data_IF_370036724574
#
_entry.id   IF_370036724574
#
_cell.length_a   1.000
_cell.length_b   1.000
_cell.length_c   1.000
_cell.angle_alpha   90.00
_cell.angle_beta   90.00
_cell.angle_gamma   90.00
#
_symmetry.space_group_name_H-M   'P 1'
#
loop_
_entity.id
_entity.type
_entity.pdbx_description
1 polymer ?
#
# COMPACT_ATOMS: atom_id res chain seq x y z
N UNK A 1 -126.56 5.56 -13.24
CA UNK A 1 -126.28 4.22 -12.55
C UNK A 1 -124.58 4.33 -12.79
N UNK A 2 -123.71 3.95 -12.02
CA UNK A 2 -121.89 3.29 -12.19
C UNK A 2 -120.97 3.80 -13.47
N UNK A 3 -120.30 4.59 -12.11
CA UNK A 3 -119.01 4.40 -12.56
C UNK A 3 -118.01 2.79 -12.77
N UNK A 4 -117.41 2.56 -13.37
CA UNK A 4 -115.64 3.06 -13.01
C UNK A 4 -114.42 3.66 -14.11
N UNK A 5 -113.41 3.61 -13.67
CA UNK A 5 -112.21 2.99 -12.73
C UNK A 5 -111.02 3.41 -13.51
N UNK A 6 -110.34 4.30 -12.79
CA UNK A 6 -108.95 4.89 -12.66
C UNK A 6 -108.06 3.70 -13.32
N UNK A 7 -107.14 4.28 -13.96
CA UNK A 7 -105.72 3.21 -14.52
C UNK A 7 -104.53 4.27 -13.85
N UNK A 8 -103.44 4.50 -12.71
CA UNK A 8 -101.88 5.24 -13.27
C UNK A 8 -101.13 5.09 -13.95
N UNK A 9 -100.65 6.13 -14.44
CA UNK A 9 -99.62 6.12 -15.48
C UNK A 9 -98.60 5.78 -14.78
N UNK A 10 -97.68 5.26 -15.73
CA UNK A 10 -96.57 5.05 -15.53
C UNK A 10 -95.45 6.06 -15.55
N UNK A 11 -94.58 6.34 -15.00
CA UNK A 11 -93.92 7.48 -14.41
C UNK A 11 -92.22 6.89 -15.20
N UNK A 12 -91.84 7.41 -16.27
CA UNK A 12 -90.99 7.16 -16.65
C UNK A 12 -89.82 8.38 -16.35
N UNK A 13 -89.13 7.35 -15.58
CA UNK A 13 -88.00 8.10 -15.11
C UNK A 13 -86.79 8.67 -16.07
N UNK A 14 -86.56 9.87 -16.09
CA UNK A 14 -85.73 10.44 -17.15
C UNK A 14 -84.37 10.49 -16.25
N UNK A 15 -83.69 9.38 -16.44
CA UNK A 15 -81.81 9.64 -16.08
C UNK A 15 -81.41 10.88 -16.29
N UNK A 16 -80.62 11.64 -15.22
CA UNK A 16 -79.84 12.86 -15.64
C UNK A 16 -79.10 12.60 -16.63
N UNK A 17 -78.31 13.73 -17.49
CA UNK A 17 -77.11 13.30 -18.25
C UNK A 17 -75.71 13.25 -17.33
N UNK A 18 -74.91 12.22 -17.35
CA UNK A 18 -73.60 11.86 -16.92
C UNK A 18 -72.97 13.55 -17.04
N UNK A 19 -72.24 13.76 -16.26
CA UNK A 19 -71.52 15.41 -16.59
C UNK A 19 -69.99 14.85 -17.40
N UNK A 20 -69.82 14.94 -18.55
CA UNK A 20 -68.78 14.28 -19.24
C UNK A 20 -67.33 15.23 -19.20
N UNK A 21 -67.64 16.41 -18.04
CA UNK A 21 -66.68 17.25 -18.07
C UNK A 21 -65.08 16.71 -17.45
N UNK A 22 -65.51 15.93 -16.43
CA UNK A 22 -64.31 15.17 -15.59
C UNK A 22 -63.66 14.22 -16.96
N UNK A 23 -64.38 13.55 -17.47
CA UNK A 23 -63.78 12.43 -17.94
C UNK A 23 -63.09 13.17 -19.63
N UNK A 24 -63.35 14.52 -20.04
CA UNK A 24 -62.99 15.63 -21.07
C UNK A 24 -61.28 15.99 -20.41
N UNK A 25 -62.02 16.17 -19.26
CA UNK A 25 -60.31 16.96 -18.14
C UNK A 25 -59.43 15.85 -18.08
N UNK A 26 -60.17 14.62 -17.79
CA UNK A 26 -59.03 13.16 -17.32
C UNK A 26 -57.89 12.75 -18.94
N UNK A 27 -58.97 12.83 -20.05
CA UNK A 27 -58.48 12.26 -21.06
C UNK A 27 -57.65 13.91 -21.91
N UNK A 28 -58.01 14.95 -21.28
CA UNK A 28 -56.59 15.81 -22.15
C UNK A 28 -55.75 15.68 -20.57
N UNK A 29 -55.65 15.61 -19.82
CA UNK A 29 -54.12 15.00 -18.49
C UNK A 29 -53.31 13.99 -19.05
N UNK A 30 -54.14 13.13 -18.87
CA UNK A 30 -53.72 11.66 -19.85
C UNK A 30 -53.06 11.94 -21.17
N UNK A 31 -53.21 12.82 -22.01
CA UNK A 31 -52.82 12.78 -23.84
C UNK A 31 -51.59 13.72 -23.25
N UNK A 32 -51.60 14.93 -22.65
CA UNK A 32 -50.44 16.05 -21.86
C UNK A 32 -49.50 15.13 -21.50
N UNK A 33 -49.53 14.22 -20.89
CA UNK A 33 -48.49 12.96 -19.98
C UNK A 33 -47.83 12.35 -20.99
N UNK A 34 -48.81 11.98 -22.04
CA UNK A 34 -48.20 10.66 -22.99
C UNK A 34 -47.27 11.68 -24.25
N UNK A 35 -47.56 13.06 -24.35
CA UNK A 35 -47.03 13.71 -25.16
C UNK A 35 -45.74 14.56 -24.78
N UNK A 36 -44.79 14.57 -23.37
CA UNK A 36 -44.21 14.79 -22.56
C UNK A 36 -42.66 14.00 -22.75
N UNK A 37 -42.36 12.86 -23.33
CA UNK A 37 -41.40 12.57 -23.83
C UNK A 37 -41.09 12.67 -25.35
N UNK A 38 -41.99 13.06 -26.07
CA UNK A 38 -41.27 13.55 -27.32
C UNK A 38 -41.05 15.00 -27.09
N UNK A 39 -41.16 15.70 -26.26
CA UNK A 39 -40.35 17.19 -26.11
C UNK A 39 -38.82 17.25 -25.71
N UNK A 40 -38.75 16.24 -25.29
CA UNK A 40 -37.41 16.01 -24.36
C UNK A 40 -36.38 16.28 -25.77
N UNK A 41 -35.34 17.37 -25.45
CA UNK A 41 -34.60 17.23 -26.07
C UNK A 41 -33.38 16.27 -26.63
N UNK A 42 -33.20 15.63 -27.52
CA UNK A 42 -32.42 14.63 -27.59
C UNK A 42 -31.25 15.07 -26.71
N UNK A 43 -31.22 13.90 -25.74
CA UNK A 43 -29.72 13.54 -24.44
C UNK A 43 -28.40 13.77 -25.74
N UNK A 44 -27.96 15.01 -25.85
CA UNK A 44 -27.08 14.97 -26.48
C UNK A 44 -25.83 14.33 -25.25
N UNK A 45 -25.35 12.98 -25.88
CA UNK A 45 -24.25 11.86 -25.22
C UNK A 45 -23.29 13.17 -25.19
N UNK A 46 -22.99 13.52 -24.13
CA UNK A 46 -21.82 14.68 -23.86
C UNK A 46 -20.94 13.52 -24.34
N UNK A 47 -20.18 13.32 -25.25
CA UNK A 47 -18.64 12.67 -26.29
C UNK A 47 -18.13 13.68 -24.89
N UNK A 48 -17.38 13.15 -24.18
CA UNK A 48 -16.01 13.96 -23.44
C UNK A 48 -15.03 13.49 -24.20
N UNK A 49 -14.83 14.68 -25.56
CA UNK A 49 -14.14 15.03 -26.45
C UNK A 49 -13.17 16.07 -25.47
N UNK A 50 -13.04 15.32 -23.84
CA UNK A 50 -11.76 15.92 -23.59
C UNK A 50 -10.69 15.03 -24.06
N UNK A 51 -10.31 15.94 -24.72
CA UNK A 51 -8.75 15.71 -25.55
C UNK A 51 -7.42 14.63 -23.97
N UNK A 52 -7.28 13.75 -24.27
CA UNK A 52 -6.88 12.38 -23.24
C UNK A 52 -5.52 13.21 -22.88
N UNK A 53 -6.12 13.99 -21.52
CA UNK A 53 -4.93 14.63 -20.71
C UNK A 53 -3.65 13.92 -20.46
N UNK A 54 -2.56 14.57 -20.65
CA UNK A 54 -1.58 13.51 -20.63
C UNK A 54 -1.65 13.06 -19.21
N UNK A 55 -1.40 11.31 -19.31
CA UNK A 55 -1.59 11.21 -18.03
C UNK A 55 -0.15 11.25 -17.32
N UNK A 56 -0.08 10.88 -16.08
CA UNK A 56 1.04 11.56 -14.64
C UNK A 56 2.66 10.71 -15.84
N UNK A 57 3.63 11.73 -15.64
CA UNK A 57 5.13 11.09 -16.69
C UNK A 57 5.38 9.40 -15.90
N UNK A 58 4.47 9.49 -14.78
CA UNK A 58 5.49 8.09 -14.07
C UNK A 58 3.78 7.97 -13.14
N UNK A 59 3.66 6.64 -13.35
CA UNK A 59 2.53 5.56 -12.31
C UNK A 59 3.13 4.54 -11.66
N UNK A 60 3.34 4.57 -10.33
CA UNK A 60 3.35 3.13 -9.82
C UNK A 60 3.21 2.53 -9.06
N UNK A 61 2.91 1.11 -8.28
CA UNK A 61 2.26 0.96 -7.04
C UNK A 61 2.93 -0.30 -6.50
N UNK A 62 3.07 -1.06 -5.49
CA UNK A 62 3.67 -1.87 -4.92
C UNK A 62 2.78 -3.55 -5.10
N UNK A 63 2.98 -4.25 -5.37
CA UNK A 63 2.42 -5.78 -5.32
C UNK A 63 1.55 -6.03 -3.96
N UNK A 64 2.41 -5.50 -3.25
CA UNK A 64 2.05 -6.03 -1.80
C UNK A 64 2.07 -4.84 -0.81
N UNK A 65 1.15 -4.12 -0.20
CA UNK A 65 1.39 -3.13 0.52
C UNK A 65 1.24 -3.35 2.24
N UNK A 66 1.72 -4.58 2.63
CA UNK A 66 1.79 -5.48 4.06
C UNK A 66 2.35 -6.54 3.15
N UNK A 67 3.57 -6.72 4.03
CA UNK A 67 4.49 -8.33 4.15
C UNK A 67 4.44 -8.79 5.51
N UNK A 68 3.29 -10.07 5.42
CA UNK A 68 3.42 -10.56 6.52
C UNK A 68 5.02 -11.48 6.77
N UNK A 69 5.30 -11.26 8.38
CA UNK A 69 6.56 -12.13 8.84
C UNK A 69 5.95 -13.08 9.99
N UNK A 70 6.48 -14.39 9.54
CA UNK A 70 6.19 -15.02 10.95
C UNK A 70 7.78 -15.79 10.78
N UNK A 71 7.60 -16.76 12.26
CA UNK A 71 8.82 -17.66 12.18
C UNK A 71 9.33 -19.07 11.45
N UNK A 72 8.56 -18.75 10.32
CA UNK A 72 9.08 -19.54 8.98
C UNK A 72 9.41 -18.35 8.29
N UNK A 73 9.26 -17.29 8.21
CA UNK A 73 9.99 -16.36 6.94
C UNK A 73 11.34 -16.29 6.90
N UNK A 74 11.47 -16.76 5.18
CA UNK A 74 13.38 -17.38 4.82
C UNK A 74 13.13 -15.88 3.65
N UNK A 75 12.91 -14.97 4.00
CA UNK A 75 12.67 -13.52 3.37
C UNK A 75 12.24 -13.45 2.23
N UNK A 76 11.76 -12.37 1.34
CA UNK A 76 10.65 -12.23 -0.19
C UNK A 76 11.64 -10.69 -1.23
N UNK A 77 10.99 -11.05 -2.21
CA UNK A 77 10.58 -9.87 -3.31
C UNK A 77 9.44 -8.88 -2.73
N UNK A 78 9.78 -8.11 -2.63
CA UNK A 78 8.61 -6.82 -3.03
C UNK A 78 8.58 -6.28 -4.43
N UNK A 79 7.87 -6.44 -4.87
CA UNK A 79 7.66 -6.08 -6.49
C UNK A 79 7.32 -4.86 -6.46
N UNK A 80 7.74 -3.98 -7.24
CA UNK A 80 7.33 -2.98 -7.69
C UNK A 80 7.07 -2.52 -9.32
N UNK A 81 5.83 -2.15 -9.45
CA UNK A 81 5.37 -1.60 -10.71
C UNK A 81 4.76 -0.54 -11.29
N UNK A 82 5.04 -0.23 -12.67
CA UNK A 82 4.36 1.11 -13.10
C UNK A 82 4.69 1.04 -14.30
N UNK A 83 4.60 2.66 -15.13
CA UNK A 83 4.25 3.02 -16.32
C UNK A 83 4.32 4.36 -16.48
N UNK A 84 5.46 4.81 -17.78
CA UNK A 84 6.10 5.74 -18.00
C UNK A 84 4.87 6.56 -19.08
N UNK A 85 5.79 7.83 -19.48
CA UNK A 85 4.70 8.26 -20.84
C UNK A 85 5.70 8.39 -21.82
N UNK A 86 6.55 8.18 -21.53
CA UNK A 86 7.45 8.01 -22.71
C UNK A 86 8.59 6.34 -22.33
N UNK A 87 9.20 5.72 -23.81
CA UNK A 87 9.67 4.93 -23.49
C UNK A 87 11.12 4.59 -22.74
N UNK A 88 11.48 3.53 -22.04
CA UNK A 88 12.21 3.11 -20.77
C UNK A 88 13.54 2.47 -21.56
N UNK A 89 14.86 3.20 -21.80
CA UNK A 89 15.80 2.62 -22.17
C UNK A 89 16.66 3.55 -22.39
N UNK A 90 17.83 3.08 -23.07
CA UNK A 90 19.76 3.96 -23.52
C UNK A 90 19.20 4.66 -23.91
N UNK A 91 18.36 5.37 -24.96
CA UNK A 91 18.13 6.67 -25.90
C UNK A 91 16.67 7.03 -24.90
N UNK A 92 16.25 6.53 -23.83
CA UNK A 92 14.78 7.07 -23.67
C UNK A 92 14.91 7.54 -22.03
N UNK A 93 13.62 7.08 -21.01
CA UNK A 93 13.85 7.48 -19.79
C UNK A 93 14.64 6.38 -19.10
N UNK A 94 14.74 6.71 -17.82
CA UNK A 94 15.26 5.54 -16.75
C UNK A 94 13.95 5.48 -15.72
N UNK A 95 14.45 4.70 -15.15
CA UNK A 95 13.38 4.74 -13.48
C UNK A 95 14.66 3.58 -12.56
N UNK A 96 14.69 4.97 -11.41
CA UNK A 96 15.22 4.39 -10.07
C UNK A 96 14.56 4.22 -9.05
N UNK A 97 14.55 3.09 -8.49
CA UNK A 97 13.65 2.69 -7.36
C UNK A 97 14.62 2.35 -5.73
N UNK A 98 14.58 3.17 -5.07
CA UNK A 98 15.14 3.46 -3.57
C UNK A 98 14.13 2.84 -2.31
N UNK A 99 14.45 2.05 -1.91
CA UNK A 99 13.50 1.09 -0.59
C UNK A 99 14.39 1.72 0.44
N UNK A 100 13.55 1.84 1.11
CA UNK A 100 13.78 2.41 2.99
C UNK A 100 13.10 2.10 3.89
N UNK A 101 13.74 1.74 4.76
CA UNK A 101 13.35 1.49 6.11
C UNK A 101 13.37 2.30 7.37
N UNK A 102 13.12 1.69 8.50
CA UNK A 102 13.01 3.16 9.67
C UNK A 102 14.01 3.52 10.13
N UNK A 103 14.71 4.40 10.20
CA UNK A 103 15.58 4.76 10.79
C UNK A 103 15.96 4.31 12.37
N UNK A 104 17.36 4.17 12.81
CA UNK A 104 17.80 3.48 13.93
C UNK A 104 19.13 3.69 14.21
N UNK A 105 19.44 4.32 15.62
CA UNK A 105 20.81 4.29 15.98
C UNK A 105 21.47 2.73 15.95
N UNK A 106 22.87 2.90 15.15
CA UNK A 106 23.96 1.67 15.05
C UNK A 106 25.47 1.96 15.53
N UNK A 107 25.31 0.97 16.64
CA UNK A 107 26.78 0.95 17.63
C UNK A 107 27.65 -0.15 16.42
N UNK A 108 28.88 0.59 15.66
CA UNK A 108 30.05 0.27 15.10
C UNK A 108 30.76 -0.23 15.87
N UNK A 109 31.94 -1.27 16.22
CA UNK A 109 32.57 -1.56 17.34
C UNK A 109 33.86 -2.79 16.63
N UNK A 110 34.78 -1.64 16.80
CA UNK A 110 36.06 -3.05 15.70
C UNK A 110 36.81 -3.99 17.19
N UNK A 111 36.55 -4.89 16.89
CA UNK A 111 37.32 -5.96 17.20
C UNK A 111 38.86 -5.97 17.50
N UNK A 112 39.57 -6.00 18.25
CA UNK A 112 41.26 -5.87 18.09
C UNK A 112 42.42 -6.72 19.16
N UNK A 113 43.06 -7.59 18.57
CA UNK A 113 43.92 -8.52 18.92
C UNK A 113 44.65 -7.93 20.39
N UNK A 114 44.95 -7.51 21.52
CA UNK A 114 45.36 -7.69 22.31
C UNK A 114 46.17 -8.96 22.98
N UNK A 115 47.19 -9.46 23.07
CA UNK A 115 47.73 -10.63 23.98
C UNK A 115 46.99 -11.70 23.48
N UNK A 116 46.88 -12.04 21.85
CA UNK A 116 46.21 -13.25 21.54
C UNK A 116 45.06 -13.47 21.58
N UNK A 117 44.61 -12.54 22.24
CA UNK A 117 42.95 -12.05 22.51
C UNK A 117 42.20 -11.61 21.55
N UNK A 118 40.71 -11.45 21.58
CA UNK A 118 39.85 -10.54 20.94
C UNK A 118 39.60 -9.47 21.64
N UNK A 119 39.79 -8.53 21.98
CA UNK A 119 38.61 -7.84 22.92
C UNK A 119 38.05 -6.33 22.36
N UNK A 120 37.50 -5.99 22.66
CA UNK A 120 36.43 -4.78 22.07
C UNK A 120 37.00 -3.63 21.90
N UNK A 121 37.63 -3.14 21.07
CA UNK A 121 38.17 -2.42 20.67
C UNK A 121 37.36 -0.67 20.50
N UNK A 122 38.01 0.15 20.11
CA UNK A 122 36.93 1.90 19.31
C UNK A 122 35.53 1.37 18.99
N UNK A 123 34.73 2.07 19.65
CA UNK A 123 33.63 1.88 18.45
C UNK A 123 33.20 3.42 18.14
N UNK A 124 31.88 3.62 17.42
CA UNK A 124 31.26 4.98 16.90
C UNK A 124 29.99 4.71 16.55
N UNK A 125 29.08 5.75 17.08
CA UNK A 125 27.47 5.70 16.96
C UNK A 125 27.30 6.37 15.90
N UNK A 126 26.39 5.87 14.85
CA UNK A 126 25.51 6.48 13.89
C UNK A 126 24.43 6.42 14.23
N UNK A 127 23.59 8.05 13.65
CA UNK A 127 22.38 7.98 14.18
C UNK A 127 21.61 8.15 12.59
N UNK A 128 20.24 7.44 12.47
CA UNK A 128 19.49 7.86 11.77
C UNK A 128 19.86 6.70 10.16
N UNK A 129 20.54 5.97 10.92
CA UNK A 129 20.85 4.53 10.13
C UNK A 129 19.87 4.41 9.53
N UNK A 130 18.89 3.60 8.38
CA UNK A 130 18.02 2.73 7.52
C UNK A 130 18.14 1.36 7.74
N UNK A 131 16.89 0.88 8.74
CA UNK A 131 17.22 -0.25 8.95
C UNK A 131 17.29 -1.25 8.01
N UNK A 132 16.60 -0.74 6.64
CA UNK A 132 16.45 -1.12 5.26
C UNK A 132 17.35 -0.24 3.92
N UNK A 133 17.92 -0.45 3.31
CA UNK A 133 18.56 0.27 2.02
C UNK A 133 18.36 -0.85 0.52
N UNK A 134 17.78 -0.47 -0.09
CA UNK A 134 17.41 -1.26 -2.14
C UNK A 134 17.71 -0.49 -2.92
N UNK A 135 18.65 -0.28 -3.50
CA UNK A 135 18.77 0.70 -4.84
C UNK A 135 19.05 0.06 -5.90
N UNK A 136 17.85 -0.18 -6.87
CA UNK A 136 17.77 -0.32 -8.53
C UNK A 136 17.09 0.24 -9.20
N UNK A 137 18.04 0.16 -10.43
CA UNK A 137 17.79 1.01 -11.40
C UNK A 137 17.59 0.33 -13.00
N UNK A 138 17.77 1.22 -13.86
CA UNK A 138 17.51 0.26 -15.09
C UNK A 138 18.93 0.51 -15.77
N UNK A 139 19.54 1.18 -15.35
CA UNK A 139 21.01 1.21 -15.67
C UNK A 139 21.82 2.11 -14.11
N UNK A 140 23.14 2.13 -14.62
CA UNK A 140 23.82 2.48 -13.80
C UNK A 140 23.72 3.74 -12.95
N UNK A 141 23.38 4.42 -11.69
CA UNK A 141 22.64 5.32 -11.01
C UNK A 141 24.17 6.29 -11.61
N UNK A 142 25.06 6.29 -11.16
CA UNK A 142 26.36 6.76 -11.47
C UNK A 142 26.47 7.37 -12.76
N UNK A 143 25.74 6.92 -14.23
CA UNK A 143 25.64 7.36 -15.24
C UNK A 143 23.89 8.07 -15.92
N UNK A 144 23.25 8.24 -14.79
CA UNK A 144 22.22 8.45 -15.14
C UNK A 144 21.89 9.63 -14.18
N UNK A 145 22.55 10.16 -13.16
CA UNK A 145 22.66 11.26 -12.19
C UNK A 145 23.66 12.07 -12.26
N UNK A 146 23.79 13.39 -12.16
CA UNK A 146 24.99 14.09 -11.85
C UNK A 146 25.20 13.71 -10.08
N UNK A 147 26.40 14.03 -9.32
CA UNK A 147 27.17 13.98 -8.46
C UNK A 147 26.09 14.22 -7.40
N UNK A 148 25.99 15.60 -7.58
CA UNK A 148 25.20 16.46 -7.08
C UNK A 148 24.02 16.24 -6.26
N UNK A 149 23.15 15.87 -7.22
CA UNK A 149 21.54 14.92 -7.90
C UNK A 149 21.44 13.81 -6.69
N UNK A 150 22.52 13.11 -7.14
CA UNK A 150 22.76 11.19 -6.12
C UNK A 150 23.07 11.30 -4.48
N UNK A 151 23.97 12.38 -4.76
CA UNK A 151 24.05 12.87 -3.51
C UNK A 151 23.04 13.35 -2.14
N UNK A 152 22.22 14.43 -2.55
CA UNK A 152 21.05 14.98 -2.33
C UNK A 152 19.73 14.23 -2.26
N UNK A 153 19.86 13.05 -3.15
CA UNK A 153 18.82 11.79 -2.48
C UNK A 153 19.33 10.45 -2.28
N UNK A 154 20.64 10.35 -1.65
CA UNK A 154 21.41 9.62 -1.03
C UNK A 154 21.20 8.33 -2.14
N UNK A 155 21.66 8.13 -3.18
CA UNK A 155 21.59 7.02 -4.40
C UNK A 155 22.87 6.47 -4.15
N UNK A 156 23.13 5.56 -3.46
CA UNK A 156 24.24 4.86 -3.22
C UNK A 156 24.78 4.59 -1.93
N UNK A 157 25.28 3.66 -1.21
CA UNK A 157 25.77 3.30 -0.43
C UNK A 157 26.81 4.06 0.25
N UNK A 158 27.64 4.79 -0.23
CA UNK A 158 28.99 5.45 -0.10
C UNK A 158 28.14 6.60 0.28
N UNK A 159 27.54 7.16 -0.63
CA UNK A 159 26.63 8.70 -0.71
C UNK A 159 25.35 8.60 1.22
N UNK A 160 24.72 7.69 1.34
CA UNK A 160 24.46 7.00 1.93
C UNK A 160 24.90 7.74 3.36
N UNK A 161 25.84 6.75 3.22
CA UNK A 161 26.70 6.71 4.78
C UNK A 161 27.63 7.86 4.72
N UNK A 162 27.75 8.87 3.78
CA UNK A 162 28.77 10.02 4.00
C UNK A 162 27.91 11.20 4.71
N UNK A 163 26.53 10.97 4.73
CA UNK A 163 25.36 12.32 5.20
C UNK A 163 24.82 11.55 6.59
N UNK A 164 25.47 10.35 6.87
CA UNK A 164 24.51 9.96 8.66
C UNK A 164 25.70 10.62 9.14
N UNK A 165 24.60 11.34 10.29
CA UNK A 165 25.13 12.05 11.93
C UNK A 165 26.06 10.63 12.05
N UNK A 166 27.32 11.02 12.62
CA UNK A 166 28.37 9.76 13.16
C UNK A 166 29.90 10.34 12.82
N UNK A 167 30.93 9.58 13.26
CA UNK A 167 32.52 10.00 13.07
C UNK A 167 32.47 10.05 12.05
N UNK A 168 33.03 10.80 11.62
CA UNK A 168 33.93 11.06 10.01
C UNK A 168 35.20 9.73 9.73
N UNK A 169 35.78 9.19 10.67
CA UNK A 169 36.27 7.63 10.13
C UNK A 169 35.69 7.08 9.15
N UNK A 170 36.48 7.27 7.98
CA UNK A 170 35.95 6.35 6.59
C UNK A 170 36.11 4.77 6.70
N UNK A 171 36.97 4.11 7.97
CA UNK A 171 37.47 2.61 8.33
C UNK A 171 35.86 1.86 8.89
N UNK A 172 35.24 3.24 9.88
CA UNK A 172 33.88 2.57 11.06
C UNK A 172 32.88 3.28 9.47
N UNK A 173 32.74 4.11 8.44
CA UNK A 173 31.74 3.83 7.66
C UNK A 173 31.98 2.52 6.42
N UNK A 174 32.85 2.36 6.25
CA UNK A 174 32.78 1.25 5.33
C UNK A 174 32.22 -0.02 6.30
N UNK A 175 33.26 -0.65 7.49
CA UNK A 175 32.81 -1.01 8.62
C UNK A 175 30.83 -1.55 8.71
N UNK A 176 30.43 0.08 8.46
CA UNK A 176 29.26 0.02 8.91
C UNK A 176 28.47 -0.83 7.22
N UNK A 177 28.97 0.13 6.24
CA UNK A 177 28.43 -0.67 5.24
C UNK A 177 28.21 -2.22 4.55
N UNK A 178 29.58 -2.96 5.26
CA UNK A 178 30.26 -4.22 5.58
C UNK A 178 29.13 -4.88 6.53
N UNK A 179 28.97 -4.40 7.18
CA UNK A 179 27.92 -4.81 8.44
C UNK A 179 26.49 -5.30 7.85
N UNK A 180 26.31 -4.27 6.98
CA UNK A 180 24.53 -4.02 6.58
C UNK A 180 24.53 -4.52 5.52
N UNK A 181 25.40 -4.96 5.04
CA UNK A 181 25.42 -5.59 3.46
C UNK A 181 25.65 -7.26 3.82
N UNK A 182 26.33 -7.58 5.10
CA UNK A 182 26.52 -9.24 5.63
C UNK A 182 24.79 -9.20 6.40
N UNK A 183 24.10 -8.81 6.38
CA UNK A 183 22.95 -8.59 6.98
C UNK A 183 22.22 -8.69 6.26
N UNK A 184 22.24 -8.52 4.78
CA UNK A 184 21.53 -8.68 4.01
C UNK A 184 20.53 -6.96 3.53
N UNK A 185 20.71 -6.36 4.69
CA UNK A 185 19.78 -5.28 4.76
C UNK A 185 19.98 -4.33 4.19
N UNK A 186 21.18 -4.14 3.59
CA UNK A 186 21.48 -2.98 2.46
C UNK A 186 21.85 -3.72 1.22
N UNK A 187 20.97 -3.37 0.40
CA UNK A 187 21.49 -3.54 -1.26
C UNK A 187 21.75 -2.92 -2.27
N UNK A 188 22.22 -2.81 -3.36
CA UNK A 188 22.62 -1.50 -4.66
C UNK A 188 23.05 -2.64 -5.35
N UNK A 189 22.02 -2.88 -6.32
CA UNK A 189 21.76 -3.62 -7.52
C UNK A 189 21.21 -2.55 -8.93
N UNK A 190 22.24 -2.73 -9.10
CA UNK A 190 21.86 -1.81 -10.99
C UNK A 190 21.74 -2.52 -11.84
N UNK A 191 20.73 -2.03 -12.75
CA UNK A 191 20.17 -2.66 -13.77
C UNK A 191 19.60 -4.07 -13.81
N UNK A 192 18.67 -3.67 -12.60
CA UNK A 192 17.86 -4.46 -12.24
C UNK A 192 16.69 -4.70 -12.40
N UNK A 193 15.82 -3.33 -12.89
CA UNK A 193 14.58 -2.67 -13.44
C UNK A 193 14.49 -3.84 -14.48
N UNK A 194 13.25 -4.37 -14.99
CA UNK A 194 12.74 -5.11 -15.96
C UNK A 194 11.58 -4.32 -17.07
N UNK A 195 11.97 -4.17 -18.34
CA UNK A 195 10.91 -3.30 -18.99
C UNK A 195 10.27 -4.13 -19.63
N UNK A 196 9.11 -3.99 -20.14
CA UNK A 196 8.10 -4.73 -20.81
C UNK A 196 7.53 -3.57 -21.75
N UNK A 197 7.14 -4.21 -23.08
CA UNK A 197 6.83 -3.12 -23.77
C UNK A 197 7.01 -1.90 -24.52
N UNK A 198 8.38 -1.42 -23.33
CA UNK A 198 9.12 -0.36 -23.44
C UNK A 198 8.69 0.99 -22.17
N UNK A 199 7.70 0.66 -21.82
CA UNK A 199 6.76 1.90 -21.29
C UNK A 199 6.84 1.05 -19.77
N UNK A 200 6.10 -0.02 -19.47
CA UNK A 200 6.20 -0.79 -18.08
C UNK A 200 6.97 -1.09 -17.62
N UNK A 201 7.60 -1.08 -16.42
CA UNK A 201 8.70 -2.02 -15.50
C UNK A 201 7.77 -2.71 -13.86
N UNK A 202 9.54 -3.33 -14.26
CA UNK A 202 9.01 -4.05 -12.59
C UNK A 202 9.88 -4.12 -12.00
N UNK A 203 10.46 -4.18 -11.22
CA UNK A 203 11.60 -4.00 -10.09
C UNK A 203 10.87 -5.11 -8.80
N UNK A 204 12.11 -6.16 -8.57
CA UNK A 204 12.43 -6.62 -7.54
C UNK A 204 12.94 -5.90 -6.59
N UNK A 205 12.21 -5.27 -4.90
CA UNK A 205 13.53 -5.32 -4.08
C UNK A 205 13.83 -6.37 -2.80
N UNK A 206 14.66 -7.40 -2.96
CA UNK A 206 15.12 -8.12 -1.74
C UNK A 206 14.70 -7.58 -0.40
N UNK A 207 13.54 -8.55 0.42
CA UNK A 207 13.45 -8.40 1.34
C UNK A 207 14.35 -9.67 2.62
N UNK A 208 14.99 -9.29 3.27
CA UNK A 208 15.72 -10.21 4.27
C UNK A 208 15.02 -10.91 4.87
N UNK A 209 15.56 -12.14 5.21
CA UNK A 209 14.47 -12.75 6.47
C UNK A 209 14.69 -12.42 7.63
N UNK A 210 15.52 -11.04 8.26
CA UNK A 210 15.90 -10.67 9.37
C UNK A 210 15.31 -9.33 9.36
N UNK A 211 14.57 -9.16 7.96
CA UNK A 211 13.75 -7.71 7.81
C UNK A 211 12.70 -7.16 9.54
N UNK A 212 13.05 -5.91 9.51
CA UNK A 212 12.18 -5.32 10.94
C UNK A 212 10.70 -4.92 10.99
N UNK A 213 9.93 -5.74 11.46
CA UNK A 213 8.79 -4.96 11.57
C UNK A 213 8.86 -3.34 11.92
N UNK A 214 7.65 -2.84 11.06
CA UNK A 214 7.64 -1.26 10.71
C UNK A 214 7.04 -0.87 9.52
N UNK A 215 7.06 0.05 9.60
CA UNK A 215 6.79 0.90 8.05
C UNK A 215 8.09 1.18 7.28
N UNK A 216 7.75 1.34 6.60
CA UNK A 216 9.06 1.64 4.83
C UNK A 216 8.39 2.24 3.57
N UNK A 217 9.37 2.94 3.05
CA UNK A 217 8.77 3.99 2.09
C UNK A 217 9.94 3.08 0.74
N UNK A 218 9.14 3.28 -0.45
CA UNK A 218 9.84 3.22 -1.64
C UNK A 218 9.86 4.36 -2.61
N UNK A 219 10.54 4.97 -3.11
CA UNK A 219 10.69 5.82 -3.68
C UNK A 219 10.68 5.28 -5.14
N UNK A 220 9.75 5.56 -6.26
CA UNK A 220 10.23 5.44 -7.74
C UNK A 220 10.31 6.70 -8.36
N UNK A 221 11.36 6.87 -9.09
CA UNK A 221 11.96 8.37 -9.83
C UNK A 221 12.35 7.94 -11.09
N UNK A 222 11.54 8.92 -11.91
CA UNK A 222 11.28 9.00 -13.48
C UNK A 222 13.08 9.72 -13.88
N UNK A 223 13.96 9.25 -14.45
CA UNK A 223 14.82 10.22 -14.99
C UNK A 223 15.00 10.16 -16.53
N UNK A 224 15.21 11.63 -16.62
CA UNK A 224 15.08 11.82 -17.91
C UNK A 224 16.59 12.98 -18.60
N UNK A 225 17.34 12.28 -19.20
CA UNK A 225 18.09 13.46 -19.61
C UNK A 225 19.08 14.44 -17.94
N UNK A 226 19.62 12.99 -17.21
CA UNK A 226 20.45 13.74 -16.04
C UNK A 226 19.45 14.16 -14.95
N UNK A 227 18.27 14.42 -15.37
CA UNK A 227 17.12 15.24 -14.20
C UNK A 227 15.76 13.98 -13.80
N UNK A 228 15.57 14.34 -12.47
CA UNK A 228 14.91 13.42 -12.09
C UNK A 228 13.18 14.38 -12.15
N UNK A 229 12.69 14.00 -12.89
CA UNK A 229 11.09 14.68 -13.87
C UNK A 229 10.30 14.17 -12.93
N UNK A 230 9.87 13.23 -12.47
CA UNK A 230 8.89 12.70 -11.23
C UNK A 230 9.49 11.86 -10.49
N UNK A 231 8.92 11.73 -9.13
CA UNK A 231 9.13 10.90 -8.41
C UNK A 231 7.42 10.88 -7.53
N UNK A 232 7.13 9.24 -6.99
CA UNK A 232 6.38 8.96 -6.63
C UNK A 232 6.44 7.86 -5.05
N UNK A 233 6.39 7.90 -4.06
CA UNK A 233 6.21 7.62 -2.48
C UNK A 233 5.60 6.94 -2.23
N UNK A 234 5.71 5.58 -2.25
CA UNK A 234 4.98 4.29 -1.83
C UNK A 234 5.39 4.00 -0.67
N UNK A 235 4.36 3.11 0.10
CA UNK A 235 4.73 2.71 1.45
C UNK A 235 4.30 1.76 1.75
N UNK A 236 4.90 1.01 2.20
CA UNK A 236 4.64 -0.76 2.55
C UNK A 236 4.94 -1.08 4.27
N UNK A 237 4.18 -2.40 4.83
CA UNK A 237 4.36 -2.12 6.11
C UNK A 237 4.72 -3.70 6.33
N UNK A 238 6.07 -4.23 7.23
CA UNK A 238 5.95 -5.09 7.48
C UNK A 238 5.38 -5.83 8.81
N UNK A 239 4.72 -6.53 9.33
CA UNK A 239 3.86 -7.07 10.29
C UNK A 239 4.21 -8.53 10.80
N UNK A 240 4.42 -8.57 12.18
CA UNK A 240 5.01 -9.89 12.18
C UNK A 240 2.98 -10.55 12.60
N UNK A 241 3.33 -11.77 12.03
CA UNK A 241 2.16 -12.71 12.25
C UNK A 241 2.29 -13.77 12.91
N UNK A 242 1.16 -14.68 13.08
CA UNK A 242 1.22 -16.05 13.68
C UNK A 242 1.13 -16.19 15.07
N UNK A 243 0.80 -17.41 15.75
CA UNK A 243 0.75 -17.47 17.45
C UNK A 243 0.93 -16.85 18.37
N UNK A 244 2.51 -16.37 18.38
CA UNK A 244 2.95 -15.45 19.36
C UNK A 244 2.80 -14.03 18.98
N UNK A 245 2.22 -13.98 17.79
CA UNK A 245 1.96 -12.36 17.89
C UNK A 245 0.02 -12.33 18.22
N UNK A 246 -0.43 -13.03 18.05
CA UNK A 246 -1.42 -13.15 18.53
C UNK A 246 -1.69 -12.71 19.69
N UNK A 247 -0.92 -14.03 20.68
CA UNK A 247 -0.92 -14.49 21.71
C UNK A 247 -0.69 -12.37 22.33
N UNK A 248 0.41 -12.13 22.34
CA UNK A 248 1.11 -11.28 22.64
C UNK A 248 0.20 -9.62 21.82
N UNK A 249 -1.24 -9.78 21.10
CA UNK A 249 -1.90 -8.64 20.89
C UNK A 249 -3.26 -9.19 22.10
N UNK A 250 -3.60 -10.37 22.24
CA UNK A 250 -4.33 -10.25 23.36
C UNK A 250 -4.18 -10.20 24.55
N UNK A 251 -3.07 -10.21 25.00
CA UNK A 251 -1.97 -9.61 26.49
C UNK A 251 -2.04 -8.43 26.84
N UNK A 252 -1.79 -7.56 25.26
CA UNK A 252 -2.03 -5.98 25.24
C UNK A 252 -3.26 -5.40 25.43
N UNK A 253 -4.44 -5.99 24.91
CA UNK A 253 -5.62 -5.65 24.44
C UNK A 253 -6.87 -6.09 25.33
N UNK A 254 -6.56 -7.19 25.80
CA UNK A 254 -7.25 -7.76 26.91
C UNK A 254 -6.43 -8.69 28.48
N UNK A 255 -5.65 -7.57 29.02
CA UNK A 255 -4.73 -7.80 29.69
C UNK A 255 -4.80 -8.61 31.07
N UNK A 256 -6.34 -8.22 31.39
CA UNK A 256 -7.03 -8.98 32.75
C UNK A 256 -7.85 -10.72 32.16
N UNK A 257 -8.60 -10.75 31.24
CA UNK A 257 -8.24 -11.25 30.78
C UNK A 257 -7.72 -12.78 30.07
N UNK A 258 -6.15 -12.35 29.87
CA UNK A 258 -4.96 -13.20 29.66
C UNK A 258 -4.53 -13.75 31.16
N UNK A 259 -4.39 -12.58 31.88
CA UNK A 259 -4.16 -13.36 33.06
C UNK A 259 -5.25 -14.26 33.88
N UNK A 260 -6.72 -13.77 33.91
CA UNK A 260 -7.72 -15.21 34.09
C UNK A 260 -7.32 -16.45 33.18
N UNK A 261 -7.12 -15.87 32.11
CA UNK A 261 -6.87 -17.61 31.21
C UNK A 261 -5.85 -18.44 32.01
N UNK A 262 -4.27 -17.35 32.29
CA UNK A 262 -3.19 -18.20 32.28
C UNK A 262 -3.59 -18.76 34.13
N UNK A 263 -4.23 -18.26 35.06
CA UNK A 263 -4.60 -18.41 36.23
C UNK A 263 -5.46 -19.63 35.94
N UNK A 264 -6.30 -20.00 35.36
CA UNK A 264 -7.20 -21.09 34.78
C UNK A 264 -6.33 -22.19 34.51
N UNK A 265 -5.59 -22.14 33.64
CA UNK A 265 -4.60 -23.07 33.11
C UNK A 265 -3.72 -23.43 34.42
N UNK A 266 -2.79 -23.12 35.01
CA UNK A 266 -2.23 -23.08 35.85
C UNK A 266 -3.17 -24.02 37.16
N UNK A 267 -4.25 -23.11 37.64
CA UNK A 267 -4.81 -24.39 38.66
C UNK A 267 -5.93 -25.55 38.02
N UNK A 268 -5.72 -25.44 36.41
CA UNK A 268 -6.33 -27.09 35.84
C UNK A 268 -4.91 -28.14 35.66
N UNK A 269 -3.57 -27.66 35.39
CA UNK A 269 -2.15 -28.06 35.32
C UNK A 269 -1.97 -28.79 37.16
N UNK A 270 -2.36 -27.56 37.52
CA UNK A 270 -2.17 -28.30 39.35
C UNK A 270 -2.94 -29.41 39.19
N UNK A 271 -4.35 -28.93 39.10
CA UNK A 271 -5.31 -30.21 39.72
C UNK A 271 -4.88 -31.26 39.15
N UNK A 272 -4.89 -31.23 37.60
CA UNK A 272 -4.39 -32.37 36.82
C UNK A 272 -3.20 -33.43 37.33
N UNK A 273 -2.17 -32.66 37.35
CA UNK A 273 -1.11 -32.80 38.81
C UNK A 273 -1.37 -33.78 39.66
N UNK A 274 -2.18 -33.31 40.67
CA UNK A 274 -2.47 -33.71 41.75
C UNK A 274 -3.45 -35.20 41.65
N UNK A 275 -4.43 -34.98 40.58
CA UNK A 275 -5.08 -36.49 40.28
C UNK A 275 -4.14 -37.61 39.62
N UNK A 276 -2.92 -37.24 38.83
CA UNK A 276 -2.59 -38.42 38.48
C UNK A 276 -1.35 -38.69 39.35
N UNK A 277 -0.39 -38.11 39.92
CA UNK A 277 0.20 -38.47 41.28
C UNK A 277 -0.47 -39.10 42.61
N UNK A 278 -2.12 -38.72 42.29
CA UNK A 278 -2.27 -39.51 44.03
C UNK A 278 -2.73 -40.82 43.93
N UNK A 279 -2.60 -41.47 42.39
CA UNK A 279 -2.59 -42.94 42.17
C UNK A 279 -1.56 -43.49 41.85
N UNK A 280 -0.59 -43.33 42.39
CA UNK A 280 1.09 -43.96 42.42
C UNK A 280 1.22 -44.08 44.32
#
# INVERSE_FOLDING_TARGET
VTSPGLVPGGRHGRRPPVPWRPVLRLLLVLSAVLLLPWLAPPARAQRDDAAPQPGPALAAELAQPRIAVDTAFTGTDLLVFGATDRLIGPTGDNVVVLGLGAARDVLVRRRVKRLGIWVNGPSARFREVPSYYALVSTAPVAGLLDEPARRERRLGLELLTARLPGPRDPEFRRALIELKQGSEGWNEEESRVEVSGGRLFHARLPLPSTIATGDYMVQVMLVRAGRIIARQELSFRVDRVGATARIASVSRDHPLLYGLACIALAALAGWFGSVVFRRG
#
